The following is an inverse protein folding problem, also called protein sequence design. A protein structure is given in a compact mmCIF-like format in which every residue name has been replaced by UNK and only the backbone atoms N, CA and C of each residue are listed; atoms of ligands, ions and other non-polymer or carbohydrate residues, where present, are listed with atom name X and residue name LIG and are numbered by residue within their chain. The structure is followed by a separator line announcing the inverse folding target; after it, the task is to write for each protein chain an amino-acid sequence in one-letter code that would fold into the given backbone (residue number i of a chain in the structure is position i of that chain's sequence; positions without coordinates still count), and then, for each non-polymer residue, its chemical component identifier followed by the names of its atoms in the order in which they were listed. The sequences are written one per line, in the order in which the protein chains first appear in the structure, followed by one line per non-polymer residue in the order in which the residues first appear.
data_IF_646867116248
#
_entry.id   IF_646867116248
#
_cell.length_a   1.000
_cell.length_b   1.000
_cell.length_c   1.000
_cell.angle_alpha   90.00
_cell.angle_beta   90.00
_cell.angle_gamma   90.00
#
_symmetry.space_group_name_H-M   'P 1'
#
loop_
_entity.id
_entity.type
_entity.pdbx_description
1 polymer ?
#
# COMPACT_ATOMS: atom_id res chain seq x y z
N UNK A 1 -13.77 10.01 7.83
CA UNK A 1 -13.38 10.63 6.57
C UNK A 1 -13.49 9.48 5.55
N UNK A 2 -13.61 9.96 3.96
CA UNK A 2 -13.50 9.23 3.05
C UNK A 2 -12.32 8.51 2.49
N UNK A 3 -11.69 7.88 2.29
CA UNK A 3 -10.21 6.94 2.18
C UNK A 3 -10.20 6.43 0.30
N UNK A 4 -9.36 7.02 0.18
CA UNK A 4 -8.79 6.31 -0.96
C UNK A 4 -7.82 5.05 -0.90
N UNK A 5 -7.75 4.25 -1.55
CA UNK A 5 -6.36 3.42 -1.42
C UNK A 5 -5.53 2.92 -2.97
N UNK A 6 -4.65 3.31 -2.71
CA UNK A 6 -3.36 3.41 -3.95
C UNK A 6 -2.49 2.54 -4.40
N UNK A 7 -2.52 1.72 -5.13
CA UNK A 7 -1.30 0.21 -5.15
C UNK A 7 -1.09 0.68 -6.87
N UNK A 8 0.18 0.50 -6.54
CA UNK A 8 0.85 0.40 -7.73
C UNK A 8 1.24 -1.66 -7.82
N UNK A 9 0.93 -2.07 -9.40
CA UNK A 9 1.23 -3.41 -9.24
C UNK A 9 2.15 -3.56 -10.36
N UNK A 10 2.72 -5.13 -11.09
CA UNK A 10 2.81 -5.89 -12.10
C UNK A 10 2.86 -7.50 -11.51
N UNK A 11 2.14 -7.94 -12.47
CA UNK A 11 1.93 -9.49 -12.83
C UNK A 11 1.22 -9.66 -11.20
N UNK A 12 0.47 -9.63 -10.46
CA UNK A 12 0.17 -9.83 -9.03
C UNK A 12 -1.08 -10.46 -9.18
N UNK A 13 -1.64 -11.20 -10.23
CA UNK A 13 -2.77 -11.73 -10.34
C UNK A 13 -3.41 -12.59 -9.62
N UNK A 14 -2.59 -13.39 -8.50
CA UNK A 14 -2.83 -14.17 -7.03
C UNK A 14 -3.51 -13.15 -5.85
N UNK A 15 -2.64 -12.18 -6.49
CA UNK A 15 -2.83 -11.61 -4.29
C UNK A 15 -3.22 -10.36 -4.52
N UNK A 16 -3.56 -9.74 -5.65
CA UNK A 16 -4.43 -8.22 -6.01
C UNK A 16 -6.16 -8.45 -5.01
N UNK A 17 -6.52 -9.66 -5.44
CA UNK A 17 -7.72 -9.75 -5.11
C UNK A 17 -7.95 -9.82 -3.26
N UNK A 18 -6.65 -10.50 -2.86
CA UNK A 18 -6.87 -10.61 -1.55
C UNK A 18 -6.24 -8.94 -0.96
N UNK A 19 -5.56 -8.21 -1.42
CA UNK A 19 -5.31 -7.01 -0.80
C UNK A 19 -6.26 -6.02 -1.14
N UNK A 20 -7.13 -6.23 -2.33
CA UNK A 20 -8.34 -5.16 -2.35
C UNK A 20 -9.59 -6.06 -1.63
N UNK A 21 -9.53 -6.79 -1.32
CA UNK A 21 -10.52 -7.53 -0.43
C UNK A 21 -10.67 -7.05 1.37
N UNK A 22 -9.10 -6.89 1.54
CA UNK A 22 -8.62 -6.50 2.78
C UNK A 22 -8.98 -4.89 3.14
N UNK A 23 -8.90 -4.20 2.23
CA UNK A 23 -9.44 -2.98 1.98
C UNK A 23 -10.31 -2.55 1.62
N UNK A 24 -11.64 -3.45 1.68
CA UNK A 24 -13.13 -2.97 1.26
C UNK A 24 -14.10 -2.15 2.28
N UNK A 25 -13.39 -2.06 2.97
CA UNK A 25 -13.62 -0.49 4.06
C UNK A 25 -13.69 0.94 3.53
N UNK A 26 -12.75 1.24 2.51
CA UNK A 26 -12.01 1.90 1.51
C UNK A 26 -13.18 2.62 0.50
N UNK A 27 -13.54 3.75 0.56
CA UNK A 27 -14.39 4.54 -0.55
C UNK A 27 -13.90 4.38 -1.79
N UNK A 28 -12.84 4.42 -2.34
CA UNK A 28 -11.82 4.21 -3.80
C UNK A 28 -10.53 3.49 -3.54
N UNK A 29 -10.65 2.48 -4.53
CA UNK A 29 -9.34 1.94 -4.67
C UNK A 29 -8.70 2.25 -6.56
N UNK A 30 -7.78 2.79 -6.16
CA UNK A 30 -6.54 2.93 -7.73
C UNK A 30 -5.65 2.21 -7.48
N UNK A 31 -5.72 1.93 -8.89
CA UNK A 31 -4.55 1.02 -9.18
C UNK A 31 -3.40 1.35 -10.45
N UNK A 32 -2.18 1.52 -10.14
CA UNK A 32 -1.38 1.67 -11.83
C UNK A 32 -0.72 0.45 -11.70
N UNK A 33 -1.15 -0.19 -12.91
CA UNK A 33 -0.14 -1.00 -13.54
C UNK A 33 0.78 -0.70 -14.64
N UNK A 34 1.70 -1.24 -14.41
CA UNK A 34 2.96 -1.34 -14.86
C UNK A 34 3.16 -2.41 -16.16
N UNK A 35 2.12 -2.58 -16.89
CA UNK A 35 1.82 -3.48 -17.95
C UNK A 35 1.55 -4.74 -17.94
N UNK A 36 0.78 -5.60 -17.20
CA UNK A 36 0.62 -6.57 -16.44
C UNK A 36 0.51 -7.69 -17.83
N UNK A 37 1.11 -8.69 -17.65
CA UNK A 37 0.82 -10.05 -18.96
C UNK A 37 0.04 -10.78 -18.49
N UNK A 38 -0.35 -10.58 -17.19
CA UNK A 38 -1.37 -11.77 -16.91
C UNK A 38 -2.97 -11.07 -16.31
N UNK A 39 -3.70 -11.91 -15.71
CA UNK A 39 -5.04 -11.28 -15.43
C UNK A 39 -5.52 -10.54 -13.96
N UNK A 40 -4.59 -9.85 -13.94
CA UNK A 40 -4.09 -8.56 -13.03
C UNK A 40 -5.09 -7.46 -13.08
N UNK A 41 -4.91 -7.15 -14.15
CA UNK A 41 -5.87 -5.60 -14.68
C UNK A 41 -7.16 -6.39 -14.64
N UNK A 42 -7.80 -7.41 -15.30
CA UNK A 42 -9.08 -7.92 -15.50
C UNK A 42 -9.81 -8.35 -13.83
N UNK A 43 -8.79 -9.09 -12.95
CA UNK A 43 -9.39 -8.86 -12.11
C UNK A 43 -9.42 -8.20 -10.81
N UNK A 44 -8.97 -6.87 -11.06
CA UNK A 44 -8.75 -5.80 -10.21
C UNK A 44 -9.84 -5.37 -10.93
N UNK A 45 -10.07 -4.53 -12.38
CA UNK A 45 -11.27 -4.01 -12.73
C UNK A 45 -12.80 -4.46 -11.98
N UNK A 46 -12.99 -5.88 -12.10
CA UNK A 46 -13.96 -6.87 -11.90
C UNK A 46 -14.29 -6.26 -10.81
N UNK A 47 -13.29 -6.35 -9.50
CA UNK A 47 -13.58 -6.50 -7.99
C UNK A 47 -13.38 -4.80 -7.73
N UNK A 48 -14.05 -3.96 -8.81
CA UNK A 48 -14.30 -2.66 -8.46
C UNK A 48 -13.70 -1.38 -9.14
N UNK A 49 -11.81 -1.69 -8.92
CA UNK A 49 -11.11 -0.97 -8.85
C UNK A 49 -10.72 0.11 -10.16
N UNK A 50 -10.64 1.12 -9.86
CA UNK A 50 -10.54 2.09 -10.98
C UNK A 50 -8.62 1.68 -11.74
N UNK A 51 -8.44 1.04 -12.50
CA UNK A 51 -7.14 0.70 -12.70
C UNK A 51 -6.42 1.61 -14.17
N UNK A 52 -5.16 2.39 -13.83
CA UNK A 52 -4.92 3.02 -15.35
C UNK A 52 -3.48 1.89 -15.73
N UNK A 53 -3.69 1.86 -16.94
CA UNK A 53 -2.27 0.58 -17.18
C UNK A 53 -1.34 2.02 -17.99
N UNK A 54 0.23 1.76 -17.62
CA UNK A 54 1.23 2.54 -17.93
C UNK A 54 1.95 1.44 -18.94
N UNK A 55 2.37 2.58 -20.09
CA UNK A 55 3.78 1.64 -21.08
C UNK A 55 4.59 1.53 -20.10
N UNK A 56 5.49 0.37 -19.92
CA UNK A 56 6.84 -0.05 -19.74
C UNK A 56 7.70 0.70 -19.73
N UNK A 57 8.01 1.33 -18.80
CA UNK A 57 9.32 2.57 -18.67
C UNK A 57 9.17 3.69 -17.75
N UNK A 58 8.33 3.39 -16.37
CA UNK A 58 8.65 4.31 -15.27
C UNK A 58 9.32 3.63 -14.43
N UNK A 59 9.47 4.18 -13.32
CA UNK A 59 9.98 3.53 -11.75
C UNK A 59 8.84 3.09 -11.32
N UNK A 60 9.06 2.03 -10.61
CA UNK A 60 7.26 1.74 -9.73
C UNK A 60 7.44 2.62 -8.98
N UNK A 61 7.99 3.58 -8.49
CA UNK A 61 7.60 4.57 -7.60
C UNK A 61 7.16 5.49 -7.82
N UNK A 62 7.60 5.84 -9.35
CA UNK A 62 6.17 7.08 -10.12
C UNK A 62 5.02 6.46 -10.20
N UNK A 63 4.88 4.79 -10.16
CA UNK A 63 3.59 4.43 -10.69
C UNK A 63 2.70 4.82 -9.24
N UNK A 64 3.56 4.54 -7.77
CA UNK A 64 2.80 5.02 -6.67
C UNK A 64 2.37 6.44 -6.47
N UNK A 65 3.30 6.96 -6.74
CA UNK A 65 2.89 9.05 -6.85
C UNK A 65 1.94 9.08 -8.17
N UNK A 66 1.86 8.49 -9.15
CA UNK A 66 0.72 8.70 -10.13
C UNK A 66 -0.40 8.16 -9.47
N UNK A 67 -0.74 7.19 -8.61
CA UNK A 67 -1.72 6.34 -8.42
C UNK A 67 -2.32 7.10 -6.65
N UNK A 68 -1.25 7.98 -6.42
CA UNK A 68 -1.69 9.52 -5.41
C UNK A 68 -2.59 10.36 -5.70
N UNK A 69 -1.61 10.80 -6.76
CA UNK A 69 -2.66 11.64 -8.36
C UNK A 69 -3.84 11.76 -8.39
N UNK A 70 -3.87 10.41 -9.04
CA UNK A 70 -5.23 9.77 -9.05
C UNK A 70 -6.44 9.67 -8.33
N UNK A 71 -6.23 9.34 -7.51
CA UNK A 71 -6.74 9.36 -5.71
C UNK A 71 -7.46 10.09 -5.97
N UNK A 72 -9.26 10.60 -5.45
CA UNK A 72 -10.01 11.71 -5.62
C UNK A 72 -9.96 12.02 -4.15
N UNK A 73 -10.08 11.06 -2.80
CA UNK A 73 -10.27 11.68 -1.37
C UNK A 73 -8.88 11.98 -0.85
N UNK A 74 -8.85 12.85 0.07
CA UNK A 74 -7.74 13.64 0.56
C UNK A 74 -6.85 12.29 1.55
N UNK A 75 -7.70 11.73 2.19
CA UNK A 75 -6.65 10.38 2.70
C UNK A 75 -6.56 8.95 1.80
N UNK A 76 -5.16 8.67 1.95
CA UNK A 76 -4.45 8.16 0.91
C UNK A 76 -4.04 6.98 2.12
N UNK A 77 -4.65 5.73 1.61
CA UNK A 77 -4.11 4.14 2.27
C UNK A 77 -2.77 3.64 0.69
N UNK A 78 -1.33 3.83 0.92
CA UNK A 78 -1.01 3.29 -0.21
C UNK A 78 -0.03 1.96 0.22
N UNK A 79 -0.41 1.05 -0.65
CA UNK A 79 -0.21 -0.17 -0.63
C UNK A 79 0.83 -0.72 -1.74
N UNK A 80 1.45 -2.23 -1.64
CA UNK A 80 1.68 -2.82 -2.53
C UNK A 80 0.88 -4.04 -2.76
N UNK A 81 0.61 -4.41 -3.82
CA UNK A 81 -0.50 -5.95 -4.48
C UNK A 81 -0.45 -7.39 -3.52
N UNK A 82 0.67 -7.27 -2.90
CA UNK A 82 1.20 -8.76 -1.74
C UNK A 82 1.44 -7.76 -0.77
N UNK A 83 0.79 -6.53 -0.25
CA UNK A 83 0.22 -6.32 1.46
C UNK A 83 -1.10 -6.55 1.55
N UNK A 84 -1.37 -7.04 2.74
CA UNK A 84 -2.92 -7.21 3.38
C UNK A 84 -2.30 -6.29 4.60
N UNK A 85 -3.96 -5.62 4.61
CA UNK A 85 -4.18 -5.49 5.97
C UNK A 85 -5.23 -5.94 7.03
N UNK A 86 -4.67 -5.99 7.88
CA UNK A 86 -5.21 -6.98 9.33
C UNK A 86 -6.47 -6.23 9.54
N UNK A 87 -7.25 -7.42 10.02
CA UNK A 87 -8.74 -6.64 10.99
C UNK A 87 -8.37 -5.44 12.04
N UNK A 88 -6.96 -5.99 12.51
CA UNK A 88 -6.80 -4.76 13.65
C UNK A 88 -6.34 -3.60 13.10
N UNK A 89 -5.47 -3.70 11.92
CA UNK A 89 -5.15 -2.70 11.17
C UNK A 89 -6.06 -1.93 10.55
N UNK A 90 -7.21 -2.54 10.33
CA UNK A 90 -8.47 -1.56 9.42
C UNK A 90 -9.07 -0.78 10.71
N UNK A 91 -9.37 -1.56 11.41
CA UNK A 91 -9.55 -0.76 12.82
C UNK A 91 -9.35 0.40 12.93
N UNK A 92 -7.59 -0.08 13.23
CA UNK A 92 -7.18 1.04 13.94
C UNK A 92 -7.18 2.62 12.19
N UNK A 93 -7.13 2.17 11.15
CA UNK A 93 -7.47 3.40 10.59
C UNK A 93 -8.67 4.35 10.26
N UNK A 94 -9.63 3.00 10.17
CA UNK A 94 -11.06 3.81 10.43
C UNK A 94 -11.04 4.50 11.48
N UNK A 95 -10.56 4.54 13.34
CA UNK A 95 -10.63 5.06 14.41
C UNK A 95 -9.87 5.89 14.23
N UNK A 96 -8.56 6.14 13.69
CA UNK A 96 -7.73 7.96 13.44
C UNK A 96 -8.56 8.36 12.41
N UNK A 97 -9.47 7.85 11.26
CA UNK A 97 -10.19 8.38 10.28
C UNK A 97 -11.09 9.34 10.62
N UNK A 98 -11.79 8.44 11.82
CA UNK A 98 -12.79 9.63 12.39
C UNK A 98 -12.71 11.17 13.16
N UNK A 99 -11.24 11.43 13.61
CA UNK A 99 -10.30 12.67 14.55
C UNK A 99 -9.37 12.28 14.12
N UNK A 100 -8.09 12.77 12.92
CA UNK A 100 -7.49 11.99 12.71
C UNK A 100 -6.35 13.68 13.42
N UNK A 101 -4.98 13.59 14.30
CA UNK A 101 -4.16 13.84 15.09
C UNK A 101 -2.47 14.28 13.93
N UNK A 102 -2.76 13.38 12.79
CA UNK A 102 -1.37 13.62 12.07
C UNK A 102 -1.99 14.17 11.03
N UNK A 103 -0.73 14.29 10.17
CA UNK A 103 -0.67 14.06 8.80
C UNK A 103 -0.15 12.95 8.21
N UNK A 104 -0.02 12.31 8.59
CA UNK A 104 0.38 10.50 8.15
C UNK A 104 0.67 9.82 9.38
N UNK A 105 0.60 8.35 9.19
CA UNK A 105 0.72 7.38 10.22
C UNK A 105 1.14 6.43 9.45
N UNK A 106 2.48 5.41 10.37
CA UNK A 106 3.64 4.65 10.73
C UNK A 106 2.58 3.29 10.56
N UNK A 107 2.85 2.40 9.62
CA UNK A 107 2.25 1.11 10.11
C UNK A 107 3.33 0.22 10.33
N UNK A 108 3.37 -0.72 10.82
CA UNK A 108 4.04 -1.94 11.23
C UNK A 108 4.16 -3.11 10.36
N UNK A 109 4.61 -2.97 9.41
CA UNK A 109 5.19 -3.98 8.13
C UNK A 109 5.58 -5.31 9.15
N UNK A 110 4.44 -6.62 8.83
CA UNK A 110 5.35 -7.61 9.14
C UNK A 110 5.25 -8.50 7.85
N UNK A 111 6.82 -8.31 7.77
CA UNK A 111 7.53 -9.74 6.44
C UNK A 111 7.11 -11.19 6.50
N UNK A 112 6.09 -11.74 5.98
CA UNK A 112 5.89 -12.97 6.07
C UNK A 112 6.59 -13.84 5.34
N UNK A 113 8.08 -14.48 5.19
CA UNK A 113 8.97 -15.23 4.53
C UNK A 113 8.43 -16.50 4.50
N UNK A 114 8.54 -17.16 3.46
CA UNK A 114 8.86 -19.08 3.64
C UNK A 114 8.05 -19.78 4.83
N UNK A 115 7.04 -18.99 5.03
CA UNK A 115 5.81 -19.79 5.90
C UNK A 115 6.42 -19.18 7.20
N UNK A 116 7.39 -18.57 7.56
CA UNK A 116 7.57 -17.87 8.85
C UNK A 116 7.11 -16.37 9.25
N UNK A 117 7.07 -16.16 10.91
CA UNK A 117 7.20 -14.47 11.07
C UNK A 117 8.74 -13.99 11.05
N UNK A 118 9.03 -13.25 10.31
CA UNK A 118 10.55 -13.08 10.35
C UNK A 118 10.65 -11.83 11.67
N UNK A 119 11.29 -12.07 12.60
CA UNK A 119 11.19 -11.24 13.97
C UNK A 119 12.45 -10.72 14.36
N UNK A 120 13.57 -10.87 13.41
CA UNK A 120 15.11 -10.83 13.58
C UNK A 120 15.64 -10.21 12.44
N UNK A 121 16.92 -10.04 12.41
CA UNK A 121 17.09 -9.06 11.54
C UNK A 121 17.11 -7.37 11.11
N UNK A 122 16.43 -6.69 12.10
CA UNK A 122 16.21 -5.47 11.64
C UNK A 122 15.19 -5.54 11.22
N UNK A 123 14.01 -6.50 10.34
CA UNK A 123 13.01 -6.84 9.84
C UNK A 123 11.99 -6.78 10.70
N UNK A 124 12.11 -6.01 11.96
CA UNK A 124 10.93 -5.96 12.98
C UNK A 124 11.77 -5.24 14.45
N UNK A 125 10.58 -4.26 15.11
CA UNK A 125 9.62 -3.65 14.16
C UNK A 125 9.82 -2.94 12.59
N UNK A 126 9.19 -2.96 11.51
CA UNK A 126 9.43 -2.35 10.64
C UNK A 126 8.17 -1.27 10.17
N UNK A 127 8.47 0.11 10.98
CA UNK A 127 7.47 0.75 10.74
C UNK A 127 7.77 2.15 9.62
N UNK A 128 6.46 1.70 8.80
CA UNK A 128 6.47 2.71 6.92
C UNK A 128 5.60 3.44 7.20
N UNK A 129 5.63 4.72 6.70
CA UNK A 129 4.66 5.38 6.16
C UNK A 129 3.44 4.88 5.38
N UNK A 130 2.56 4.33 5.69
CA UNK A 130 1.12 3.54 4.71
C UNK A 130 -0.11 4.85 4.79
N UNK A 131 -0.72 5.51 5.36
CA UNK A 131 -1.45 6.43 5.60
C UNK A 131 -1.39 7.73 5.99
N UNK A 132 -1.67 8.56 5.06
CA UNK A 132 -1.25 10.08 4.65
C UNK A 132 -2.17 11.09 3.83
N UNK A 133 -2.24 11.73 4.04
CA UNK A 133 -2.83 13.45 3.85
C UNK A 133 -2.44 13.32 2.45
N UNK A 134 -3.14 13.28 1.48
CA UNK A 134 -2.86 13.87 0.43
C UNK A 134 -2.09 15.23 -0.45
N UNK A 135 -1.03 14.96 -0.93
CA UNK A 135 -0.06 16.48 -0.91
C UNK A 135 0.89 16.37 0.55
N UNK A 136 0.77 15.82 1.49
CA UNK A 136 1.61 16.46 2.47
C UNK A 136 2.65 14.63 2.48
N UNK A 137 3.15 13.87 1.57
CA UNK A 137 3.92 12.68 1.56
C UNK A 137 3.99 12.48 0.13
N UNK A 138 5.39 12.19 0.09
CA UNK A 138 5.56 11.09 -1.55
C UNK A 138 6.46 10.33 -1.84
N UNK A 139 6.83 9.75 -2.32
CA UNK A 139 7.75 8.76 -3.05
C UNK A 139 8.78 9.40 -3.42
N UNK A 140 10.20 9.64 -2.34
CA UNK A 140 11.09 10.41 -2.85
C UNK A 140 11.82 9.48 -4.38
N UNK A 141 12.28 9.97 -5.42
CA UNK A 141 12.95 9.23 -6.03
C UNK A 141 14.45 9.61 -5.91
N UNK A 142 15.45 8.61 -6.10
CA UNK A 142 14.85 6.75 -7.40
C UNK A 142 14.70 5.95 -5.87
N UNK A 143 15.10 5.78 -5.40
CA UNK A 143 14.87 4.53 -4.42
C UNK A 143 14.91 4.60 -3.10
N UNK A 144 13.56 4.37 -2.40
CA UNK A 144 12.76 4.51 -1.42
C UNK A 144 11.80 3.75 -0.97
N UNK A 145 11.71 2.84 -0.08
CA UNK A 145 10.27 1.90 -0.13
C UNK A 145 9.30 2.60 0.36
N UNK A 146 9.24 3.51 1.27
CA UNK A 146 8.31 4.25 2.02
C UNK A 146 8.22 5.86 1.25
N UNK A 147 7.04 6.40 1.40
CA UNK A 147 6.89 7.52 1.48
C UNK A 147 7.40 8.91 2.56
N UNK A 148 7.88 9.68 2.00
CA UNK A 148 8.53 10.79 3.39
C UNK A 148 7.06 11.91 3.94
N UNK A 149 6.98 12.14 4.92
CA UNK A 149 6.02 13.27 4.85
C UNK A 149 6.64 14.30 4.66
N UNK A 150 6.23 15.53 4.04
CA UNK A 150 6.83 17.01 4.11
C UNK A 150 7.73 17.45 5.51
N UNK A 151 6.81 16.94 6.60
CA UNK A 151 6.92 17.38 8.47
C UNK A 151 7.75 16.34 8.35
N UNK A 152 8.65 15.68 8.15
CA UNK A 152 9.48 14.72 8.73
C UNK A 152 8.59 12.96 9.19
N UNK A 153 8.85 11.92 9.02
CA UNK A 153 8.25 10.64 9.67
C UNK A 153 8.45 10.30 10.94
N UNK A 154 8.96 11.00 11.46
CA UNK A 154 8.86 11.20 13.15
C UNK A 154 7.83 12.37 13.81
N UNK A 155 7.10 12.63 13.25
CA UNK A 155 5.89 13.53 13.34
C UNK A 155 4.63 12.62 12.77
N UNK A 156 4.85 11.64 12.24
CA UNK A 156 3.39 10.85 11.66
C UNK A 156 3.00 10.08 13.41
N UNK A 157 2.01 10.00 13.49
CA UNK A 157 1.49 8.65 14.48
C UNK A 157 1.57 7.26 14.24
N UNK A 158 1.45 6.68 14.56
CA UNK A 158 1.38 4.83 15.17
C UNK A 158 -0.09 4.14 15.02
N UNK A 159 -0.02 3.61 13.97
CA UNK A 159 -1.57 3.05 13.89
C UNK A 159 -1.56 1.09 14.63
N UNK A 160 -1.90 0.89 15.12
CA UNK A 160 -2.15 -0.79 15.81
C UNK A 160 -2.63 -1.37 14.76
N UNK A 161 -1.75 -2.99 15.15
CA UNK A 161 -2.05 -3.75 13.90
C UNK A 161 -1.58 -3.85 12.82
N UNK A 162 -1.26 -5.18 12.22
CA UNK A 162 -0.09 -5.27 11.42
C UNK A 162 -0.83 -5.57 9.65
N UNK A 163 0.51 -4.58 8.85
CA UNK A 163 0.30 -5.31 7.63
C UNK A 163 1.17 -6.69 7.05
N UNK A 164 0.24 -7.03 6.97
CA UNK A 164 0.92 -8.36 6.37
C UNK A 164 1.62 -8.45 4.91
N UNK A 165 3.32 -8.77 4.77
CA UNK A 165 3.72 -8.24 3.73
C UNK A 165 3.93 -9.84 3.14
N UNK A 166 3.26 -10.52 2.05
CA UNK A 166 3.79 -11.70 1.51
C UNK A 166 5.09 -11.80 0.71
N UNK A 167 6.15 -11.53 1.20
CA UNK A 167 7.50 -11.45 0.41
C UNK A 167 7.69 -13.21 0.12
N UNK A 168 8.01 -13.17 -1.00
CA UNK A 168 8.24 -14.67 -2.13
C UNK A 168 7.56 -16.12 -1.39
N UNK A 169 6.32 -16.15 -2.01
CA UNK A 169 6.47 -17.69 -2.14
C UNK A 169 7.57 -18.57 -3.37
N UNK A 170 7.87 -19.52 -2.78
CA UNK A 170 9.02 -20.28 -2.80
C UNK A 170 8.80 -20.66 -4.41
N UNK A 171 9.45 -20.59 -5.16
CA UNK A 171 9.53 -21.06 -6.69
C UNK A 171 10.51 -20.57 -7.42
N UNK A 172 11.00 -19.34 -7.82
CA UNK A 172 11.97 -18.90 -8.38
C UNK A 172 13.04 -18.42 -8.14
N UNK A 173 14.01 -19.33 -8.10
CA UNK A 173 15.48 -19.11 -7.72
C UNK A 173 16.21 -19.31 -9.22
N UNK A 174 16.20 -17.67 -9.68
CA UNK A 174 17.29 -18.05 -11.03
C UNK A 174 18.53 -18.40 -10.49
#
# INVERSE_FOLDING_TARGET
MPLSVTIATKNESEKIIQCMTAVSFADEIVIVDDCSSDDTVEKAKRAGARVLVRESGGSFHENKNLAIDEAKYEWILSLDADEIVSDELSRSIQHVLSDPKHDGYLVNRHNYFLGRWIRGCGWYPDYILRLFKKGTARWPLPIHETPELDSGNDHAGILNGPLIHHSYVTGAIF
#
